data_IF_153473414406
#
_entry.id   IF_153473414406
#
_cell.length_a   1.000
_cell.length_b   1.000
_cell.length_c   1.000
_cell.angle_alpha   90.00
_cell.angle_beta   90.00
_cell.angle_gamma   90.00
#
_symmetry.space_group_name_H-M   'P 1'
#
loop_
_entity.id
_entity.type
_entity.pdbx_description
1 polymer ?
#
# COMPACT_ATOMS: atom_id res chain seq x y z
N UNK A 1 13.25 3.29 11.58
CA UNK A 1 13.63 4.45 11.19
C UNK A 1 12.55 5.92 11.52
N UNK A 2 13.68 6.71 11.77
CA UNK A 2 13.25 7.86 12.34
C UNK A 2 12.89 8.91 10.97
N UNK A 3 11.22 9.16 10.89
CA UNK A 3 11.31 10.48 9.79
C UNK A 3 11.67 11.76 10.99
N UNK A 4 13.17 12.60 9.27
CA UNK A 4 13.49 13.61 10.58
C UNK A 4 12.64 14.89 10.01
N UNK A 5 11.85 14.57 8.99
CA UNK A 5 11.28 15.72 8.34
C UNK A 5 10.00 14.98 7.30
N UNK A 6 8.53 15.36 8.22
CA UNK A 6 7.86 14.41 7.43
C UNK A 6 7.37 15.65 5.96
N UNK A 7 8.16 16.87 5.94
CA UNK A 7 7.41 17.36 4.53
C UNK A 7 7.96 16.62 3.58
N UNK A 8 9.46 15.74 4.03
CA UNK A 8 10.33 15.16 2.57
C UNK A 8 9.25 13.71 2.13
N UNK A 9 8.27 13.95 2.34
CA UNK A 9 7.02 12.72 2.40
C UNK A 9 5.85 12.98 1.55
N UNK A 10 5.44 14.31 1.84
CA UNK A 10 4.39 15.37 0.91
C UNK A 10 4.98 15.48 -0.40
N UNK A 11 3.90 15.09 -1.04
CA UNK A 11 3.78 15.05 -2.30
C UNK A 11 3.16 15.75 -3.38
N UNK A 12 1.76 16.13 -2.49
CA UNK A 12 1.12 16.98 -2.82
C UNK A 12 0.35 17.82 -1.45
N UNK A 13 -0.13 18.78 -1.81
CA UNK A 13 -0.97 19.69 -0.53
C UNK A 13 -2.04 20.52 -1.22
N UNK A 14 -3.15 20.75 -1.21
CA UNK A 14 -3.84 21.92 -1.15
C UNK A 14 -5.01 22.02 -0.07
N UNK A 15 -6.12 22.97 -0.21
CA UNK A 15 -6.96 22.88 1.03
C UNK A 15 -7.87 21.93 1.25
N UNK A 16 -8.21 20.75 0.66
CA UNK A 16 -8.78 20.11 0.54
C UNK A 16 -8.61 18.58 1.21
N UNK A 17 -6.72 18.65 0.31
CA UNK A 17 -6.42 16.96 0.49
C UNK A 17 -4.88 17.08 0.38
N UNK A 18 -4.34 16.07 1.30
CA UNK A 18 -2.64 15.98 1.28
C UNK A 18 -2.37 13.85 0.89
N UNK A 19 -1.28 13.87 0.15
CA UNK A 19 -0.78 12.87 -0.60
C UNK A 19 0.74 12.68 -0.16
N UNK A 20 0.84 11.59 0.36
CA UNK A 20 2.16 11.21 0.87
C UNK A 20 2.39 10.08 0.28
N UNK A 21 3.74 9.85 0.14
CA UNK A 21 4.75 8.83 0.05
C UNK A 21 4.90 8.11 1.72
N UNK A 22 4.28 7.32 1.97
CA UNK A 22 4.43 6.65 3.23
C UNK A 22 5.64 5.67 3.28
N UNK A 23 7.07 5.75 3.87
CA UNK A 23 7.86 5.04 3.99
C UNK A 23 7.73 3.82 4.61
N UNK A 24 8.52 2.47 4.48
CA UNK A 24 8.19 0.86 5.25
C UNK A 24 8.29 1.32 6.36
N UNK A 25 7.72 0.79 7.42
CA UNK A 25 8.72 0.30 8.75
C UNK A 25 7.50 1.69 9.70
N UNK A 26 7.03 2.32 9.37
CA UNK A 26 6.22 3.48 9.86
C UNK A 26 4.45 3.09 9.97
N UNK A 27 3.31 2.87 10.64
CA UNK A 27 2.04 2.91 10.55
C UNK A 27 1.14 3.76 9.82
N UNK A 28 0.15 4.12 9.19
CA UNK A 28 -0.41 5.19 8.89
C UNK A 28 -1.21 6.08 10.15
N UNK A 29 -1.48 5.08 11.54
CA UNK A 29 -2.07 5.52 12.11
C UNK A 29 -2.00 3.77 13.03
N UNK A 30 -1.71 4.28 14.22
CA UNK A 30 -1.31 3.40 15.45
C UNK A 30 -2.54 3.35 16.44
N UNK A 31 -2.78 2.26 17.26
CA UNK A 31 -3.15 1.81 18.12
C UNK A 31 -2.57 2.16 19.34
N UNK A 32 -1.49 2.10 19.59
CA UNK A 32 -1.07 2.74 20.86
C UNK A 32 -0.56 3.35 20.90
N UNK A 33 -0.69 4.09 22.18
CA UNK A 33 -0.45 5.48 23.07
C UNK A 33 1.20 5.80 22.65
N UNK A 34 1.45 6.81 22.26
CA UNK A 34 3.05 7.05 22.46
C UNK A 34 3.60 6.33 21.21
N UNK A 35 3.35 5.18 19.99
CA UNK A 35 3.77 4.92 18.91
C UNK A 35 3.78 6.15 18.11
N UNK A 36 4.60 6.64 17.27
CA UNK A 36 4.89 7.26 16.54
C UNK A 36 4.16 6.84 15.07
N UNK A 37 3.20 8.11 14.28
CA UNK A 37 2.39 7.32 13.15
C UNK A 37 2.60 8.12 11.98
N UNK A 38 2.38 8.26 11.04
CA UNK A 38 1.75 9.35 9.56
C UNK A 38 1.12 10.20 10.18
N UNK A 39 -0.20 9.62 10.32
CA UNK A 39 -1.10 10.65 11.07
C UNK A 39 -0.95 11.34 12.21
N UNK A 40 -0.39 11.18 12.71
CA UNK A 40 0.56 12.39 14.09
C UNK A 40 1.21 12.70 13.44
N UNK A 41 2.02 12.40 12.95
CA UNK A 41 3.31 13.53 12.38
C UNK A 41 2.95 14.51 11.19
N UNK A 42 1.97 14.28 10.54
CA UNK A 42 1.12 15.30 9.58
C UNK A 42 -0.17 16.03 10.03
N UNK A 43 -0.70 15.41 11.23
CA UNK A 43 -1.39 16.63 12.28
C UNK A 43 -0.50 17.55 13.02
N UNK A 44 0.72 17.05 13.02
CA UNK A 44 1.72 18.09 13.75
C UNK A 44 1.75 19.09 12.87
N UNK A 45 2.38 18.50 11.58
CA UNK A 45 2.27 19.28 10.64
C UNK A 45 1.84 20.68 10.43
N UNK A 46 0.09 20.33 10.21
CA UNK A 46 -0.93 21.20 10.14
C UNK A 46 -1.17 22.09 11.15
N UNK A 47 -0.79 21.45 12.61
CA UNK A 47 -1.22 22.30 13.78
C UNK A 47 0.18 23.45 13.64
N UNK A 48 1.32 23.12 13.53
CA UNK A 48 2.44 24.22 12.94
C UNK A 48 2.06 25.30 11.96
N UNK A 49 1.50 24.85 10.74
CA UNK A 49 1.03 25.92 9.81
C UNK A 49 -0.30 26.69 10.12
N UNK A 50 -1.03 26.14 11.58
CA UNK A 50 -2.15 27.13 11.66
C UNK A 50 -2.61 26.82 13.25
N UNK A 51 -1.62 27.97 13.76
CA UNK A 51 -1.56 28.32 15.02
C UNK A 51 -2.69 28.17 15.70
N UNK A 52 -3.38 27.95 17.07
CA UNK A 52 -4.59 27.77 17.58
C UNK A 52 -5.62 27.26 16.66
N UNK A 53 -6.09 26.43 15.79
CA UNK A 53 -6.90 25.66 15.16
C UNK A 53 -6.04 24.12 15.09
N UNK A 54 -7.70 23.37 16.00
CA UNK A 54 -7.55 22.12 15.84
C UNK A 54 -6.86 21.54 14.33
N UNK A 55 -5.83 20.81 14.08
CA UNK A 55 -5.88 20.00 12.64
C UNK A 55 -6.48 18.91 12.73
N UNK A 56 -7.53 18.96 11.34
CA UNK A 56 -8.07 17.82 10.78
C UNK A 56 -7.31 17.21 9.97
N UNK A 57 -7.20 15.69 10.33
CA UNK A 57 -6.81 14.88 9.00
C UNK A 57 -7.71 13.39 9.27
N UNK A 58 -8.84 13.60 7.74
CA UNK A 58 -8.68 12.20 7.78
C UNK A 58 -8.43 11.30 7.12
N UNK A 59 -7.83 10.00 7.86
CA UNK A 59 -7.80 8.69 6.98
C UNK A 59 -8.53 8.09 6.17
N UNK A 60 -8.32 7.77 4.60
CA UNK A 60 -9.10 7.50 3.70
C UNK A 60 -8.79 6.05 3.65
N UNK A 61 -7.58 5.49 3.33
CA UNK A 61 -7.22 4.38 3.39
C UNK A 61 -6.03 4.50 4.26
N UNK A 62 -4.98 2.82 4.27
CA UNK A 62 -4.45 2.53 5.28
C UNK A 62 -3.31 1.62 4.48
N UNK A 63 -2.05 1.43 4.12
CA UNK A 63 -0.92 0.68 4.12
C UNK A 63 -0.57 -0.05 5.81
N UNK A 64 -0.22 -1.46 5.52
CA UNK A 64 0.10 -1.98 6.37
C UNK A 64 1.96 -1.07 6.61
N UNK A 65 2.26 -1.63 7.90
CA UNK A 65 3.52 -0.66 8.43
C UNK A 65 4.64 -0.62 7.82
N UNK A 66 4.82 -2.43 7.40
CA UNK A 66 5.90 -2.96 6.33
C UNK A 66 6.00 -2.60 4.98
N UNK A 67 4.36 -1.60 4.34
CA UNK A 67 4.53 -1.50 3.43
C UNK A 67 4.84 -0.02 2.86
N UNK A 68 5.32 0.68 1.77
CA UNK A 68 5.80 1.72 1.01
C UNK A 68 4.66 2.32 0.17
N UNK A 69 4.74 3.56 -0.16
CA UNK A 69 3.55 3.83 -0.87
C UNK A 69 2.67 4.80 -0.53
N UNK A 70 1.96 5.44 -1.88
CA UNK A 70 1.00 6.53 -1.93
C UNK A 70 -0.14 6.44 -0.82
N UNK A 71 0.13 7.35 -0.04
CA UNK A 71 -1.19 7.60 0.72
C UNK A 71 -2.20 8.98 0.62
N UNK A 72 -3.07 9.15 0.69
CA UNK A 72 -4.14 9.95 0.40
C UNK A 72 -5.30 10.69 1.93
N UNK A 73 -5.25 11.87 2.08
CA UNK A 73 -6.10 12.33 3.38
C UNK A 73 -6.80 13.22 3.60
N UNK A 74 -7.55 13.59 3.99
CA UNK A 74 -8.19 14.71 4.01
C UNK A 74 -8.05 15.56 5.07
N UNK A 75 -8.41 16.99 4.14
CA UNK A 75 -8.00 18.03 5.20
C UNK A 75 -8.91 18.63 5.60
N UNK A 76 -10.43 18.56 5.66
CA UNK A 76 -11.55 18.71 5.84
C UNK A 76 -12.89 17.67 5.93
N UNK A 77 -13.62 17.59 6.74
CA UNK A 77 -14.97 16.56 6.57
C UNK A 77 -15.64 16.10 5.03
N UNK A 78 -15.90 17.45 4.39
CA UNK A 78 -16.51 17.30 2.79
C UNK A 78 -15.43 16.67 2.20
N UNK A 79 -14.17 16.89 2.15
CA UNK A 79 -12.93 16.08 1.27
C UNK A 79 -13.20 14.66 1.83
N UNK A 80 -12.89 14.14 2.94
CA UNK A 80 -13.46 12.81 3.71
C UNK A 80 -14.41 11.81 3.10
N UNK A 81 -15.33 12.72 3.67
CA UNK A 81 -16.63 12.09 2.77
C UNK A 81 -16.84 11.59 1.54
N UNK A 82 -16.65 12.76 0.56
CA UNK A 82 -16.21 12.83 -1.06
C UNK A 82 -15.24 11.61 -1.57
N UNK A 83 -14.12 11.48 -0.96
CA UNK A 83 -13.17 10.33 -0.94
C UNK A 83 -13.67 9.03 -0.48
N UNK A 84 -14.66 9.01 0.56
CA UNK A 84 -14.90 7.47 0.99
C UNK A 84 -15.71 7.44 0.20
N UNK A 85 -16.93 8.54 -0.50
CA UNK A 85 -17.86 7.26 -1.65
C UNK A 85 -16.73 7.15 -2.63
N UNK A 86 -15.71 7.61 -3.11
CA UNK A 86 -15.06 7.20 -4.27
C UNK A 86 -14.28 5.56 -3.76
N UNK A 87 -13.64 5.50 -2.88
CA UNK A 87 -13.26 4.51 -1.96
C UNK A 87 -14.54 3.08 -2.03
N UNK A 88 -15.39 3.45 -1.53
CA UNK A 88 -16.58 2.55 -1.63
C UNK A 88 -17.48 2.22 -2.93
N UNK A 89 -16.89 3.07 -3.75
CA UNK A 89 -17.97 2.87 -5.45
C UNK A 89 -16.61 2.57 -6.07
N UNK A 90 -15.71 1.87 -5.93
CA UNK A 90 -14.63 1.34 -6.79
C UNK A 90 -13.65 2.71 -7.34
N UNK A 91 -13.97 4.09 -7.28
CA UNK A 91 -13.25 4.90 -8.35
C UNK A 91 -12.00 5.33 -7.66
N UNK A 92 -11.75 4.84 -7.17
CA UNK A 92 -9.90 4.99 -6.52
C UNK A 92 -9.85 4.09 -6.55
N UNK A 93 -8.59 4.00 -7.97
CA UNK A 93 -7.46 3.10 -8.14
C UNK A 93 -6.12 2.95 -7.72
N UNK A 94 -5.60 1.52 -7.43
CA UNK A 94 -4.73 1.75 -6.27
C UNK A 94 -3.50 0.46 -7.53
N UNK A 95 -2.56 0.69 -7.92
CA UNK A 95 -1.78 0.07 -8.90
C UNK A 95 -0.16 -0.34 -7.56
N UNK A 96 -0.01 -1.45 -7.30
CA UNK A 96 0.92 -1.79 -6.68
C UNK A 96 2.22 -2.28 -7.51
N UNK A 97 3.47 -2.62 -6.83
CA UNK A 97 4.40 -2.86 -7.24
C UNK A 97 5.31 -3.79 -6.09
N UNK A 98 5.36 -4.98 -6.56
CA UNK A 98 5.84 -6.22 -5.76
C UNK A 98 7.30 -6.70 -5.97
N UNK A 99 7.70 -7.33 -5.58
CA UNK A 99 8.66 -8.40 -5.72
C UNK A 99 8.85 -10.16 -5.22
N UNK A 100 8.57 -11.01 -6.40
CA UNK A 100 8.56 -12.11 -5.42
C UNK A 100 9.55 -13.17 -5.87
N UNK A 101 9.81 -14.14 -5.74
CA UNK A 101 10.87 -15.25 -5.62
C UNK A 101 10.40 -16.23 -5.74
N UNK A 102 11.42 -16.77 -7.29
CA UNK A 102 10.94 -18.46 -7.38
C UNK A 102 9.93 -18.01 -8.52
N UNK A 103 9.46 -19.35 -9.51
CA UNK A 103 8.68 -19.21 -10.28
C UNK A 103 7.59 -18.96 -10.77
N UNK A 104 7.15 -18.30 -11.84
CA UNK A 104 5.60 -17.05 -11.32
C UNK A 104 4.80 -18.83 -12.87
N UNK A 105 3.52 -19.25 -12.48
CA UNK A 105 2.92 -20.02 -12.99
C UNK A 105 2.32 -19.50 -14.65
N UNK A 106 2.96 -18.08 -15.06
CA UNK A 106 2.62 -17.46 -16.41
C UNK A 106 3.36 -16.10 -16.25
N UNK A 107 3.02 -15.65 -17.38
CA UNK A 107 3.30 -13.75 -17.65
C UNK A 107 2.08 -12.54 -16.54
N UNK A 108 0.74 -13.56 -16.36
CA UNK A 108 -0.34 -12.41 -15.94
C UNK A 108 -0.99 -13.23 -15.14
N UNK A 109 -2.42 -13.01 -14.38
CA UNK A 109 -3.07 -14.15 -13.49
C UNK A 109 -4.07 -12.94 -13.23
N UNK A 110 -5.30 -13.64 -12.49
CA UNK A 110 -6.51 -13.55 -11.60
C UNK A 110 -6.51 -14.26 -10.20
N UNK A 111 -6.24 -13.85 -9.03
CA UNK A 111 -6.05 -14.56 -7.88
C UNK A 111 -7.71 -14.37 -7.35
N UNK A 112 -8.48 -15.32 -7.02
CA UNK A 112 -9.53 -14.91 -5.77
C UNK A 112 -9.59 -15.90 -4.94
N UNK A 113 -9.90 -15.39 -4.12
CA UNK A 113 -9.84 -16.02 -2.66
C UNK A 113 -11.07 -15.54 -1.91
N UNK A 114 -11.25 -16.22 -0.78
CA UNK A 114 -12.04 -16.23 0.40
C UNK A 114 -10.99 -16.00 1.60
N UNK A 115 -10.77 -14.31 2.05
CA UNK A 115 -9.85 -14.69 3.33
C UNK A 115 -10.68 -13.70 4.99
N UNK A 116 -10.05 -14.72 5.93
CA UNK A 116 -10.48 -14.75 7.34
C UNK A 116 -9.27 -14.03 8.33
N UNK A 117 -9.58 -12.90 8.49
CA UNK A 117 -8.66 -11.96 9.34
C UNK A 117 -8.50 -12.92 10.85
N UNK A 118 -7.51 -13.28 11.40
CA UNK A 118 -7.18 -13.29 12.64
C UNK A 118 -7.16 -11.94 13.57
N UNK A 119 -7.60 -11.39 14.51
CA UNK A 119 -7.27 -9.97 14.90
C UNK A 119 -6.45 -10.42 16.10
N UNK A 120 -6.60 -11.64 16.57
CA UNK A 120 -5.36 -11.86 17.85
C UNK A 120 -4.12 -12.15 17.25
N UNK A 121 -3.49 -12.59 16.22
CA UNK A 121 -2.05 -12.80 15.49
C UNK A 121 -2.03 -11.54 14.45
N UNK A 122 -3.07 -10.61 14.30
CA UNK A 122 -3.32 -10.01 13.00
C UNK A 122 -2.59 -10.48 11.63
N UNK A 123 -2.98 -11.17 11.41
CA UNK A 123 -3.13 -11.75 9.79
C UNK A 123 -4.10 -12.44 9.54
N UNK A 124 -3.66 -12.49 8.15
CA UNK A 124 -5.20 -13.23 7.62
C UNK A 124 -4.63 -14.45 6.72
N UNK A 125 -5.91 -15.50 6.44
CA UNK A 125 -5.62 -16.67 5.87
C UNK A 125 -6.85 -16.83 4.32
N UNK A 126 -6.43 -17.54 3.62
CA UNK A 126 -7.24 -18.14 2.62
C UNK A 126 -7.44 -19.36 3.52
N UNK A 127 -9.38 -18.99 2.87
CA UNK A 127 -10.69 -20.11 3.55
C UNK A 127 -11.23 -20.60 2.48
N UNK A 128 -11.82 -21.73 2.86
CA UNK A 128 -13.25 -22.14 1.92
C UNK A 128 -13.92 -21.00 1.92
N UNK A 129 -15.42 -21.01 0.67
CA UNK A 129 -16.17 -19.92 0.52
C UNK A 129 -17.38 -20.54 1.85
N UNK A 130 -18.40 -19.74 2.45
CA UNK A 130 -18.95 -19.60 3.12
C UNK A 130 -18.58 -20.13 4.56
N UNK A 131 -17.31 -19.75 4.68
CA UNK A 131 -16.23 -19.64 6.33
C UNK A 131 -17.20 -18.33 6.17
N UNK A 132 -17.67 -18.49 7.57
CA UNK A 132 -18.22 -17.54 8.93
C UNK A 132 -16.96 -16.16 8.90
N UNK A 133 -17.09 -15.08 8.71
CA UNK A 133 -16.39 -13.95 8.62
C UNK A 133 -15.28 -13.67 7.85
N UNK A 134 -15.35 -14.85 7.04
CA UNK A 134 -14.82 -14.66 5.31
C UNK A 134 -15.05 -13.49 4.46
N UNK A 135 -14.14 -12.98 3.43
CA UNK A 135 -14.79 -12.10 2.97
C UNK A 135 -13.60 -12.47 0.87
N UNK A 136 -14.40 -11.92 0.30
CA UNK A 136 -14.06 -12.42 -1.12
C UNK A 136 -12.88 -11.58 -0.99
N UNK A 137 -11.78 -11.97 -1.90
CA UNK A 137 -10.63 -11.47 -2.41
C UNK A 137 -10.22 -11.02 -3.83
N UNK A 138 -10.25 -10.26 -4.41
CA UNK A 138 -10.04 -10.79 -5.71
C UNK A 138 -8.67 -9.41 -6.32
N UNK A 139 -8.05 -10.10 -7.27
CA UNK A 139 -6.69 -9.45 -7.46
C UNK A 139 -6.25 -9.78 -9.02
N UNK A 140 -5.54 -8.78 -9.35
CA UNK A 140 -4.85 -9.17 -10.95
C UNK A 140 -3.39 -9.17 -10.78
N UNK A 141 -2.54 -9.72 -11.54
CA UNK A 141 -1.15 -9.36 -11.43
C UNK A 141 -0.15 -9.45 -12.62
N UNK A 142 0.64 -8.85 -13.42
CA UNK A 142 1.19 -8.85 -14.34
C UNK A 142 2.95 -8.62 -14.35
N UNK A 143 3.57 -9.73 -14.47
CA UNK A 143 4.89 -9.71 -14.89
C UNK A 143 5.64 -8.67 -15.35
N UNK A 144 6.10 -7.83 -15.12
CA UNK A 144 6.97 -6.39 -15.42
C UNK A 144 8.08 -7.12 -15.84
N UNK A 145 8.93 -7.55 -15.22
CA UNK A 145 10.48 -7.67 -15.24
C UNK A 145 11.41 -9.51 -14.67
N UNK A 146 12.19 -10.11 -14.94
CA UNK A 146 12.52 -10.91 -13.92
C UNK A 146 14.16 -11.16 -14.40
N UNK A 147 14.34 -11.12 -12.96
CA UNK A 147 16.16 -10.93 -12.87
C UNK A 147 16.58 -12.30 -12.05
N UNK A 148 17.59 -13.00 -12.14
CA UNK A 148 18.25 -13.59 -11.59
C UNK A 148 19.22 -13.26 -10.94
N UNK A 149 19.41 -13.54 -9.10
CA UNK A 149 19.97 -13.33 -8.09
C UNK A 149 20.88 -14.09 -7.86
N UNK A 150 21.46 -13.97 -6.78
CA UNK A 150 22.73 -15.00 -6.36
C UNK A 150 21.85 -16.29 -6.15
N UNK A 151 21.06 -15.92 -5.23
CA UNK A 151 20.26 -16.88 -4.69
C UNK A 151 19.20 -17.46 -5.47
N UNK A 152 18.37 -16.97 -5.80
CA UNK A 152 16.64 -17.31 -6.57
C UNK A 152 16.32 -16.60 -7.73
N UNK A 153 15.81 -17.07 -8.29
CA UNK A 153 14.97 -16.00 -9.66
C UNK A 153 13.82 -14.58 -9.08
N UNK A 154 13.89 -13.60 -9.36
CA UNK A 154 13.16 -12.66 -8.52
C UNK A 154 12.56 -12.04 -9.65
N UNK A 155 11.05 -12.01 -9.54
CA UNK A 155 9.57 -11.66 -10.28
C UNK A 155 9.25 -10.09 -10.39
N UNK A 156 9.45 -8.79 -10.48
CA UNK A 156 8.74 -7.70 -10.49
C UNK A 156 7.69 -7.82 -10.90
N UNK A 157 6.35 -7.64 -10.41
CA UNK A 157 4.91 -7.73 -10.77
C UNK A 157 4.15 -5.98 -10.59
N UNK A 158 3.18 -5.85 -11.53
CA UNK A 158 2.27 -5.16 -11.28
C UNK A 158 1.10 -5.77 -10.73
N UNK A 159 0.21 -4.95 -9.45
CA UNK A 159 -0.80 -5.98 -9.12
C UNK A 159 -1.57 -4.41 -8.97
N UNK A 160 -3.10 -5.21 -9.12
CA UNK A 160 -4.12 -4.31 -9.54
C UNK A 160 -5.39 -5.13 -8.51
N UNK A 161 -6.10 -3.98 -7.71
CA UNK A 161 -6.76 -4.57 -6.57
C UNK A 161 -7.86 -4.50 -7.18
N UNK A 162 -8.92 -5.51 -7.01
CA UNK A 162 -10.51 -5.11 -6.93
C UNK A 162 -11.43 -5.09 -5.70
N UNK A 163 -10.51 -5.78 -4.72
CA UNK A 163 -11.26 -5.60 -3.48
C UNK A 163 -9.66 -5.37 -2.66
N UNK A 164 -9.77 -4.72 -1.21
CA UNK A 164 -9.00 -3.93 -0.37
C UNK A 164 -8.84 -5.01 0.93
N UNK A 165 -8.77 -6.12 1.08
CA UNK A 165 -8.62 -6.97 2.40
C UNK A 165 -7.45 -7.14 3.31
N UNK A 166 -7.99 -6.98 4.22
CA UNK A 166 -6.39 -7.15 4.94
C UNK A 166 -5.44 -7.67 4.64
N UNK A 167 -4.15 -7.49 4.61
CA UNK A 167 -3.05 -8.10 3.94
C UNK A 167 -3.28 -8.64 2.55
N UNK A 168 -3.97 -8.50 1.99
CA UNK A 168 -4.67 -9.36 0.69
C UNK A 168 -3.57 -9.91 -0.22
N UNK A 169 -2.93 -8.64 -0.54
CA UNK A 169 -2.17 -9.19 -1.95
C UNK A 169 -0.57 -10.40 -1.30
N UNK A 170 -0.76 -10.28 0.15
CA UNK A 170 0.42 -10.71 1.00
C UNK A 170 0.25 -12.40 1.14
N UNK A 171 -1.31 -12.29 1.09
CA UNK A 171 -2.19 -13.92 2.07
C UNK A 171 -2.01 -14.01 0.39
N UNK A 172 -2.69 -13.51 -0.65
CA UNK A 172 -3.32 -14.43 -2.05
C UNK A 172 -1.59 -14.59 -2.70
N UNK A 173 -0.48 -13.79 -2.93
CA UNK A 173 0.46 -14.09 -3.47
C UNK A 173 1.12 -15.42 -2.83
N UNK A 174 1.57 -15.41 -1.42
CA UNK A 174 1.78 -16.49 -0.66
C UNK A 174 0.54 -17.98 -0.99
N UNK A 175 -0.64 -17.51 -0.97
CA UNK A 175 -1.51 -18.70 -1.32
C UNK A 175 -1.08 -19.33 -2.63
N UNK A 176 -1.05 -18.93 -3.63
CA UNK A 176 -0.76 -19.30 -5.18
C UNK A 176 0.62 -20.11 -5.33
N UNK A 177 1.70 -19.66 -4.51
CA UNK A 177 3.24 -20.17 -4.37
C UNK A 177 3.90 -19.34 -4.70
N UNK A 178 3.62 -17.82 -4.75
CA UNK A 178 4.36 -16.77 -4.99
C UNK A 178 4.68 -15.68 -3.89
N UNK A 179 4.73 -16.05 -2.90
CA UNK A 179 5.32 -15.60 -1.71
C UNK A 179 6.11 -13.97 -1.97
N UNK A 180 5.86 -12.79 -1.49
CA UNK A 180 6.68 -11.82 -1.54
C UNK A 180 7.71 -11.74 -0.93
N UNK A 181 8.83 -11.57 -1.56
CA UNK A 181 10.31 -10.91 -0.93
C UNK A 181 10.08 -10.20 0.25
N UNK A 182 10.89 -11.11 1.17
CA UNK A 182 10.88 -10.01 2.92
C UNK A 182 9.83 -9.91 3.47
N UNK A 183 8.55 -10.93 3.22
CA UNK A 183 7.39 -11.14 3.76
C UNK A 183 7.02 -11.70 4.83
N UNK A 184 7.78 -11.48 6.49
CA UNK A 184 8.06 -12.24 7.59
C UNK A 184 6.35 -13.18 8.00
N UNK A 185 5.16 -12.95 7.49
CA UNK A 185 4.31 -13.20 7.93
C UNK A 185 3.35 -14.43 6.89
N UNK A 186 4.06 -14.45 5.66
CA UNK A 186 3.48 -14.79 4.88
C UNK A 186 4.83 -16.17 4.07
N UNK A 187 6.13 -15.54 4.32
CA UNK A 187 7.16 -16.22 3.43
C UNK A 187 8.18 -16.45 4.82
N UNK A 188 7.42 -17.01 5.69
CA UNK A 188 8.38 -17.05 6.71
C UNK A 188 10.02 -18.17 6.69
N UNK A 189 10.02 -18.73 5.39
CA UNK A 189 11.23 -19.94 5.59
C UNK A 189 12.47 -19.35 4.52
N UNK A 190 12.21 -17.67 3.90
CA UNK A 190 12.81 -17.48 3.09
C UNK A 190 12.79 -16.02 3.34
N UNK A 191 12.65 -15.72 4.88
CA UNK A 191 13.08 -14.10 5.53
C UNK A 191 14.49 -14.37 6.26
N UNK A 192 15.42 -13.46 4.87
CA UNK A 192 16.29 -13.18 5.09
C UNK A 192 16.32 -11.70 5.89
N UNK A 193 16.94 -10.65 6.21
CA UNK A 193 16.86 -9.46 6.69
C UNK A 193 16.76 -8.33 5.80
N UNK A 194 15.76 -8.79 4.95
CA UNK A 194 15.34 -7.87 3.41
C UNK A 194 14.18 -7.53 3.65
N UNK A 195 13.67 -6.04 3.92
CA UNK A 195 12.27 -5.71 3.76
C UNK A 195 10.99 -6.14 2.80
N UNK A 196 9.92 -6.45 3.35
CA UNK A 196 9.31 -6.49 2.37
C UNK A 196 8.73 -5.82 0.89
N UNK A 197 8.84 -6.27 -0.03
CA UNK A 197 8.89 -6.07 -1.81
C UNK A 197 7.59 -5.26 -2.04
N UNK A 198 6.91 -4.58 -0.95
CA UNK A 198 5.50 -4.14 -1.69
C UNK A 198 5.65 -2.58 -1.78
N UNK A 199 4.97 -1.72 -2.53
CA UNK A 199 4.94 -0.80 -2.79
C UNK A 199 3.81 -0.36 -3.27
N UNK A 200 2.91 0.64 -2.70
CA UNK A 200 1.73 1.33 -3.59
C UNK A 200 2.11 2.36 -4.64
N UNK A 201 2.54 1.84 -5.51
CA UNK A 201 3.24 2.90 -6.41
C UNK A 201 2.48 4.02 -7.20
N UNK A 202 1.09 3.84 -7.11
CA UNK A 202 0.20 4.20 -7.85
C UNK A 202 -1.00 4.65 -7.22
N UNK A 203 -1.85 5.87 -6.85
CA UNK A 203 -2.89 6.27 -6.51
C UNK A 203 -4.01 7.03 -7.70
N UNK A 204 -4.87 6.56 -8.67
CA UNK A 204 -5.59 7.70 -8.73
C UNK A 204 -6.78 7.62 -7.92
N UNK A 205 -7.27 9.35 -7.84
CA UNK A 205 -8.07 9.73 -7.91
C UNK A 205 -9.21 10.63 -8.22
N UNK A 206 -10.26 11.39 -7.73
CA UNK A 206 -11.21 12.57 -8.43
C UNK A 206 -10.59 13.41 -7.26
N UNK A 207 -10.55 14.72 -7.53
CA UNK A 207 -10.14 15.62 -6.69
C UNK A 207 -11.68 16.11 -5.84
N UNK A 208 -11.76 15.62 -4.38
CA UNK A 208 -12.73 15.75 -3.79
C UNK A 208 -13.94 16.78 -4.08
N UNK A 209 -13.53 18.19 -4.59
CA UNK A 209 -14.07 19.20 -4.90
C UNK A 209 -14.51 19.51 -6.32
N UNK A 210 -13.78 19.55 -7.21
CA UNK A 210 -13.67 19.96 -8.52
C UNK A 210 -13.84 19.14 -9.50
N UNK A 211 -13.71 17.38 -8.98
CA UNK A 211 -14.15 15.93 -9.59
C UNK A 211 -12.74 16.31 -10.72
N UNK A 212 -11.67 16.94 -10.60
CA UNK A 212 -10.68 16.38 -11.86
C UNK A 212 -9.77 15.20 -11.55
N UNK A 213 -9.96 14.50 -12.55
CA UNK A 213 -9.02 13.20 -12.10
C UNK A 213 -7.18 13.58 -11.63
N UNK A 214 -7.11 13.17 -10.95
CA UNK A 214 -5.50 13.14 -10.27
C UNK A 214 -5.20 11.62 -10.50
N UNK A 215 -3.69 11.43 -10.52
CA UNK A 215 -2.60 10.41 -10.28
C UNK A 215 -1.11 10.30 -9.72
N UNK A 216 -0.99 10.55 -8.73
CA UNK A 216 -0.29 10.12 -7.80
C UNK A 216 1.00 9.27 -7.83
N UNK A 217 2.36 8.90 -8.15
CA UNK A 217 2.59 7.57 -8.30
C UNK A 217 4.43 8.63 -7.71
N UNK A 218 4.85 7.09 -6.70
CA UNK A 218 6.50 6.65 -6.38
C UNK A 218 6.86 5.72 -6.78
N UNK A 219 8.45 6.06 -6.50
CA UNK A 219 9.16 5.02 -6.70
C UNK A 219 9.45 4.37 -5.63
N UNK A 220 9.22 2.81 -5.63
CA UNK A 220 9.62 1.89 -4.58
C UNK A 220 11.39 2.66 -4.25
N UNK A 221 11.03 2.56 -2.78
CA UNK A 221 12.80 2.84 -2.41
C UNK A 221 13.59 1.64 -1.48
N UNK A 222 12.58 0.82 -1.60
CA UNK A 222 13.27 -0.74 -1.02
C UNK A 222 14.43 -0.98 -1.68
N UNK A 223 15.31 -1.69 -0.71
CA UNK A 223 16.24 -2.63 -1.40
C UNK A 223 16.47 -3.37 -2.14
N UNK A 224 14.83 -4.05 -2.24
CA UNK A 224 14.74 -5.35 -3.33
C UNK A 224 13.89 -5.36 -4.44
N UNK A 225 13.67 -3.98 -5.02
CA UNK A 225 13.45 -2.99 -6.15
C UNK A 225 14.95 -2.64 -6.96
N UNK A 226 15.65 -2.20 -6.09
CA UNK A 226 17.16 -1.81 -6.71
C UNK A 226 17.63 -2.83 -7.81
N UNK A 227 17.12 -3.74 -8.02
CA UNK A 227 17.39 -4.90 -8.88
C UNK A 227 17.16 -4.44 -10.44
N UNK A 228 15.75 -3.79 -10.38
CA UNK A 228 14.84 -3.81 -11.45
C UNK A 228 14.86 -2.37 -12.01
N UNK A 229 14.96 -2.10 -13.36
CA UNK A 229 14.56 -0.96 -13.88
C UNK A 229 13.38 -0.22 -13.75
N UNK A 230 12.94 0.65 -13.44
CA UNK A 230 11.79 1.07 -12.66
C UNK A 230 11.79 2.40 -13.45
N UNK A 231 12.70 3.05 -14.01
CA UNK A 231 11.93 4.05 -15.21
C UNK A 231 11.16 4.17 -15.76
N UNK A 232 10.82 2.66 -16.89
CA UNK A 232 9.69 2.44 -17.50
C UNK A 232 8.64 2.27 -16.53
N UNK A 233 8.19 2.05 -15.43
CA UNK A 233 7.34 1.45 -14.70
C UNK A 233 6.67 3.00 -13.83
N UNK A 234 6.84 3.95 -13.48
CA UNK A 234 6.79 4.88 -12.54
C UNK A 234 6.83 6.26 -13.51
N UNK A 235 7.31 6.66 -14.90
CA UNK A 235 7.13 7.44 -15.39
C UNK A 235 5.98 7.78 -16.69
N UNK A 236 5.60 7.05 -16.98
CA UNK A 236 4.52 7.45 -17.91
C UNK A 236 3.18 8.61 -16.94
N UNK A 237 4.00 9.62 -17.95
CA UNK A 237 3.36 10.90 -17.72
C UNK A 237 1.52 10.86 -17.96
#
# INVERSE_FOLDING_TARGET
>A
MWIKDVRDYIIYEDKEILVCHKPAGIAVQSAGVGNMDLESLLKNYIARKQPGKMPYLGVIHRLDQPVEGVVVFALNPKAAAALNRQMTSGQIRKTYLAVTAGDLPGKEGKLEDWLKKDGRTNTSRAVKEGTEGAKKAVLYWKLLETKETVDEMRSLLEIRLETGRHHQIRVQMANAGMPLVGDRKYNPEKTGREPLCLCSAALEIRHPMTGKKMQFQVRPAGEGFQAFDMEGYVDKK
#
